data_IF_262440289364
#
_entry.id   IF_262440289364
#
_cell.length_a   1.000
_cell.length_b   1.000
_cell.length_c   1.000
_cell.angle_alpha   90.00
_cell.angle_beta   90.00
_cell.angle_gamma   90.00
#
_symmetry.space_group_name_H-M   'P 1'
#
loop_
_entity.id
_entity.type
_entity.pdbx_description
1 polymer ?
#
# COMPACT_ATOMS: atom_id res chain seq x y z
N UNK A 1 25.89 -6.66 4.63
CA UNK A 1 24.62 -6.12 4.38
C UNK A 1 24.03 -7.25 4.37
N UNK A 2 23.21 -6.99 5.69
CA UNK A 2 22.14 -7.97 6.14
C UNK A 2 21.23 -8.08 4.94
N UNK A 3 20.61 -9.28 4.43
CA UNK A 3 19.73 -9.50 3.72
C UNK A 3 18.25 -9.34 4.23
N UNK A 4 18.15 -9.02 5.28
CA UNK A 4 16.81 -8.40 6.06
C UNK A 4 16.86 -7.30 6.03
N UNK A 5 17.56 -6.24 6.26
CA UNK A 5 17.85 -5.08 5.95
C UNK A 5 17.50 -4.10 4.81
N UNK A 6 17.84 -5.18 3.23
CA UNK A 6 17.57 -4.62 2.47
C UNK A 6 16.12 -4.99 1.83
N UNK A 7 15.56 -5.74 2.09
CA UNK A 7 14.34 -5.76 2.25
C UNK A 7 13.36 -4.97 3.06
N UNK A 8 14.05 -5.19 3.99
CA UNK A 8 12.98 -3.87 5.29
C UNK A 8 12.84 -2.61 4.85
N UNK A 9 13.88 -2.06 4.54
CA UNK A 9 14.23 -0.23 4.19
C UNK A 9 13.21 -0.14 2.98
N UNK A 10 13.24 -0.63 1.94
CA UNK A 10 12.14 -0.29 0.94
C UNK A 10 10.56 -0.83 1.04
N UNK A 11 10.61 -1.66 1.83
CA UNK A 11 9.07 -1.98 2.24
C UNK A 11 8.36 -0.83 3.28
N UNK A 12 9.49 -0.74 4.61
CA UNK A 12 8.93 0.24 5.37
C UNK A 12 8.77 2.10 4.59
N UNK A 13 9.41 2.20 3.59
CA UNK A 13 9.07 3.02 2.53
C UNK A 13 8.02 3.19 1.57
N UNK A 14 7.88 2.25 1.04
CA UNK A 14 6.31 1.72 0.09
C UNK A 14 5.69 1.48 1.23
N UNK A 15 5.49 1.03 2.35
CA UNK A 15 4.07 1.50 3.42
C UNK A 15 3.99 3.05 3.71
N UNK A 16 5.24 3.83 3.73
CA UNK A 16 4.68 5.17 4.63
C UNK A 16 4.31 5.29 3.06
N UNK A 17 4.68 5.45 1.79
CA UNK A 17 4.05 6.23 0.80
C UNK A 17 2.67 5.53 0.40
N UNK A 18 2.31 4.45 0.83
CA UNK A 18 1.15 3.73 0.71
C UNK A 18 -0.36 4.62 1.62
N UNK A 19 0.74 4.63 2.81
CA UNK A 19 -0.29 5.53 4.26
C UNK A 19 -0.89 7.20 3.72
N UNK A 20 0.19 7.97 2.97
CA UNK A 20 0.31 9.24 2.91
C UNK A 20 -0.66 9.34 1.25
N UNK A 21 -0.70 8.32 0.36
CA UNK A 21 -1.14 8.29 -0.45
C UNK A 21 -2.35 7.74 -0.55
N UNK A 22 -2.71 6.57 -0.77
CA UNK A 22 -4.03 5.98 -0.27
C UNK A 22 -5.06 5.64 0.58
N UNK A 23 -4.00 6.16 1.89
CA UNK A 23 -4.89 6.65 3.30
C UNK A 23 -4.53 5.10 4.55
N UNK A 24 -4.65 5.60 5.64
CA UNK A 24 -4.20 4.22 6.77
C UNK A 24 -5.32 3.30 6.44
N UNK A 25 -6.59 3.56 6.61
CA UNK A 25 -7.44 2.51 6.17
C UNK A 25 -7.71 1.72 4.98
N UNK A 26 -6.73 2.06 3.95
CA UNK A 26 -6.84 1.32 2.95
C UNK A 26 -5.65 0.12 2.93
N UNK A 27 -4.65 0.69 2.85
CA UNK A 27 -3.60 0.26 3.36
C UNK A 27 -3.45 -0.75 4.78
N UNK A 28 -4.37 -0.58 5.89
CA UNK A 28 -4.74 -1.52 7.26
C UNK A 28 -5.38 -2.46 6.43
N UNK A 29 -6.24 -2.64 5.97
CA UNK A 29 -7.47 -3.92 5.20
C UNK A 29 -6.05 -4.10 4.25
N UNK A 30 -5.66 -3.55 3.34
CA UNK A 30 -4.99 -4.75 2.52
C UNK A 30 -4.20 -5.20 2.70
N UNK A 31 -3.09 -5.47 4.12
CA UNK A 31 -2.31 -5.98 4.64
C UNK A 31 -2.78 -7.09 5.83
N UNK A 32 -3.56 -6.33 6.51
CA UNK A 32 -4.54 -7.34 7.13
C UNK A 32 -4.94 -8.78 6.27
N UNK A 33 -5.77 -8.56 5.47
CA UNK A 33 -5.95 -9.24 4.39
C UNK A 33 -5.02 -10.16 3.46
N UNK A 34 -3.95 -9.79 3.63
CA UNK A 34 -2.59 -10.61 2.92
C UNK A 34 -2.25 -11.33 3.86
N UNK A 35 -1.94 -10.79 5.52
CA UNK A 35 -0.94 -11.75 6.75
C UNK A 35 -1.94 -12.07 7.18
N UNK A 36 -3.58 -12.22 7.25
CA UNK A 36 -4.55 -12.88 7.89
C UNK A 36 -4.57 -14.40 6.47
N UNK A 37 -4.36 -14.33 5.48
CA UNK A 37 -4.16 -15.32 4.38
C UNK A 37 -3.06 -16.52 4.69
N UNK A 38 -2.01 -15.77 5.27
CA UNK A 38 -0.70 -15.81 5.26
C UNK A 38 0.02 -17.16 6.66
N UNK A 39 -1.29 -16.24 7.42
CA UNK A 39 -0.98 -16.84 8.81
C UNK A 39 -1.92 -17.72 9.35
N UNK A 40 -3.33 -17.82 9.22
CA UNK A 40 -4.51 -18.15 9.64
C UNK A 40 -4.65 -17.38 10.74
N UNK A 41 -4.22 -16.04 11.25
CA UNK A 41 -4.48 -15.53 11.90
C UNK A 41 -6.03 -14.35 11.84
N UNK A 42 -6.68 -14.07 12.90
CA UNK A 42 -8.31 -13.48 12.73
C UNK A 42 -7.56 -11.69 12.30
N UNK A 43 -8.38 -11.80 10.88
CA UNK A 43 -8.21 -10.71 10.29
C UNK A 43 -8.26 -9.64 11.40
N UNK A 44 -9.44 -9.52 12.07
CA UNK A 44 -9.29 -8.31 13.11
C UNK A 44 -8.59 -8.37 14.57
N UNK A 45 -8.04 -9.31 14.42
CA UNK A 45 -6.70 -9.27 15.77
C UNK A 45 -5.66 -8.36 14.72
N UNK A 46 -4.79 -8.67 13.52
CA UNK A 46 -3.78 -8.35 12.64
C UNK A 46 -4.41 -7.04 12.74
N UNK A 47 -5.64 -6.36 12.25
CA UNK A 47 -6.07 -4.89 12.31
C UNK A 47 -5.60 -3.93 13.51
N UNK A 48 -5.83 -4.82 14.26
CA UNK A 48 -5.87 -4.17 15.57
C UNK A 48 -4.15 -3.65 15.66
N UNK A 49 -3.60 -4.48 16.26
CA UNK A 49 -1.90 -4.79 15.85
C UNK A 49 -1.27 -3.63 14.77
N UNK A 50 -1.75 -3.83 14.03
CA UNK A 50 -1.57 -2.36 12.48
C UNK A 50 -1.95 -0.94 12.93
N UNK A 51 -2.78 -0.99 13.89
CA UNK A 51 -3.68 0.26 14.54
C UNK A 51 -2.77 0.69 15.50
N UNK A 52 -3.09 0.15 16.36
CA UNK A 52 -2.04 0.22 17.57
C UNK A 52 -0.39 0.64 17.11
N UNK A 53 0.11 0.40 16.02
CA UNK A 53 1.46 0.49 15.28
C UNK A 53 1.49 1.59 14.55
N UNK A 54 0.15 1.80 13.98
CA UNK A 54 -0.14 3.31 13.56
C UNK A 54 -0.27 4.69 14.44
N UNK A 55 -1.02 4.20 15.42
CA UNK A 55 -0.90 5.28 16.36
C UNK A 55 0.40 5.52 16.92
N UNK A 56 1.11 4.50 17.19
CA UNK A 56 2.77 4.52 17.78
C UNK A 56 3.34 5.64 16.71
N UNK A 57 3.25 5.19 15.67
CA UNK A 57 4.21 5.68 14.35
C UNK A 57 4.08 7.52 14.50
N UNK A 58 2.24 7.99 14.22
CA UNK A 58 1.90 8.90 14.24
C UNK A 58 2.29 9.79 16.01
N UNK A 59 2.18 8.57 16.46
CA UNK A 59 3.05 10.07 18.25
C UNK A 59 4.48 10.37 18.18
N UNK A 60 5.00 9.61 17.10
CA UNK A 60 6.24 9.95 17.17
C UNK A 60 6.53 11.50 16.26
N UNK A 61 5.87 11.96 15.81
CA UNK A 61 5.54 12.83 15.21
C UNK A 61 5.06 13.00 13.39
N UNK A 62 5.30 13.82 12.14
CA UNK A 62 4.97 13.87 11.05
C UNK A 62 6.52 13.57 10.17
N UNK A 63 7.40 13.35 10.89
CA UNK A 63 8.54 13.35 10.21
C UNK A 63 8.61 11.56 9.55
N UNK A 64 8.71 11.94 8.11
CA UNK A 64 9.25 11.00 7.03
C UNK A 64 9.46 9.48 7.21
N UNK A 65 10.96 10.19 7.89
CA UNK A 65 12.38 9.62 7.82
C UNK A 65 12.05 8.81 9.47
N UNK A 66 11.37 9.31 10.40
CA UNK A 66 11.05 8.64 11.66
C UNK A 66 9.92 7.85 11.63
N UNK A 67 8.85 8.20 11.06
CA UNK A 67 7.82 7.00 10.65
C UNK A 67 8.73 5.83 9.67
N UNK A 68 9.14 6.07 8.60
CA UNK A 68 9.94 5.09 7.93
C UNK A 68 10.77 3.58 9.14
N UNK A 69 11.34 4.40 9.42
CA UNK A 69 12.25 3.89 10.92
C UNK A 69 11.71 3.37 11.80
N UNK A 70 10.54 3.57 12.53
CA UNK A 70 9.63 2.83 13.12
C UNK A 70 8.72 1.44 12.53
N UNK A 71 8.50 1.81 10.95
CA UNK A 71 7.87 0.72 10.20
C UNK A 71 8.44 0.00 10.24
N UNK A 72 10.63 0.10 9.63
CA UNK A 72 11.18 -0.86 9.41
C UNK A 72 11.42 -1.91 10.34
N UNK A 73 11.45 -1.22 11.78
CA UNK A 73 11.79 -1.76 13.15
C UNK A 73 10.58 -2.89 13.34
N UNK A 74 9.49 -2.23 13.18
CA UNK A 74 8.11 -3.05 13.42
C UNK A 74 8.10 -4.04 12.19
N UNK A 75 8.32 -4.10 11.34
CA UNK A 75 8.13 -5.14 10.23
C UNK A 75 9.43 -6.02 10.53
N UNK A 76 10.76 -5.65 10.98
CA UNK A 76 12.12 -6.16 11.49
C UNK A 76 11.29 -7.59 12.87
N UNK A 77 10.70 -7.06 13.95
CA UNK A 77 9.89 -7.56 14.95
C UNK A 77 8.61 -8.57 14.52
N UNK A 78 8.13 -8.15 13.75
CA UNK A 78 6.79 -9.01 12.89
C UNK A 78 7.74 -10.07 12.39
N UNK A 79 8.50 -9.74 11.70
CA UNK A 79 9.35 -11.28 10.92
C UNK A 79 10.09 -12.00 11.49
N UNK A 80 10.54 -11.76 13.34
CA UNK A 80 11.55 -12.12 14.06
C UNK A 80 10.54 -13.41 15.34
N UNK A 81 9.23 -12.64 14.91
CA UNK A 81 8.59 -13.68 15.62
C UNK A 81 7.75 -14.46 14.57
N UNK A 82 7.67 -14.36 13.18
CA UNK A 82 6.54 -14.74 12.48
C UNK A 82 7.33 -14.46 11.09
N UNK A 83 8.27 -15.55 10.44
CA UNK A 83 9.52 -15.61 9.70
C UNK A 83 8.50 -15.74 8.20
N UNK A 84 7.29 -16.83 8.63
CA UNK A 84 6.13 -16.79 7.08
C UNK A 84 5.83 -15.77 6.50
N UNK A 85 5.86 -14.24 7.51
CA UNK A 85 5.65 -13.03 6.62
C UNK A 85 6.31 -12.80 5.85
N UNK A 86 7.72 -13.24 5.38
CA UNK A 86 8.63 -12.47 4.83
C UNK A 86 8.28 -12.32 3.78
N UNK A 87 7.31 -13.05 2.76
CA UNK A 87 6.85 -12.94 1.33
C UNK A 87 5.95 -11.29 1.34
N UNK A 88 5.03 -11.26 2.77
CA UNK A 88 4.11 -10.26 2.65
C UNK A 88 4.90 -8.93 2.34
N UNK A 89 6.10 -9.30 3.37
CA UNK A 89 6.76 -7.82 3.92
C UNK A 89 7.61 -7.55 2.32
N UNK A 90 8.17 -8.80 1.97
CA UNK A 90 9.00 -8.30 0.90
C UNK A 90 8.14 -8.19 -0.63
N UNK A 91 6.81 -8.18 -0.95
CA UNK A 91 6.11 -8.02 -2.34
C UNK A 91 5.30 -6.27 -1.29
N UNK A 92 5.75 -5.73 -0.30
CA UNK A 92 5.27 -4.37 -0.03
C UNK A 92 5.56 -3.51 -1.28
N UNK A 93 6.58 -3.42 -1.74
CA UNK A 93 7.13 -2.30 -2.81
C UNK A 93 6.16 -2.60 -4.13
N UNK A 94 6.08 -4.07 -4.07
CA UNK A 94 5.08 -4.82 -5.45
C UNK A 94 3.97 -4.59 -5.36
N UNK A 95 3.39 -4.27 -4.24
CA UNK A 95 2.07 -4.32 -4.15
C UNK A 95 0.94 -3.60 -4.61
N UNK A 96 0.36 -3.95 -5.92
CA UNK A 96 -0.63 -3.11 -6.99
C UNK A 96 -1.61 -2.18 -6.03
N UNK A 97 -2.13 -2.99 -4.82
CA UNK A 97 -3.15 -2.48 -4.20
C UNK A 97 -3.06 -1.85 -3.67
N UNK A 98 -1.42 -1.53 -3.19
CA UNK A 98 -0.92 -0.02 -1.68
C UNK A 98 -0.72 0.47 -3.14
N UNK A 99 -0.36 0.62 -3.96
CA UNK A 99 -0.42 1.99 -5.45
C UNK A 99 -1.24 2.38 -6.05
N UNK A 100 -2.45 2.73 -5.40
CA UNK A 100 -3.41 3.58 -5.64
C UNK A 100 -3.48 4.74 -6.00
N UNK A 101 -2.42 5.33 -6.67
CA UNK A 101 -2.03 6.86 -7.13
C UNK A 101 -1.79 6.87 -8.65
N UNK A 102 -3.06 6.83 -9.22
CA UNK A 102 -2.76 7.51 -10.96
C UNK A 102 -2.69 6.49 -11.51
N UNK A 103 -2.73 4.83 -11.84
CA UNK A 103 -2.50 3.91 -12.66
C UNK A 103 -4.18 3.51 -13.65
N UNK A 104 -4.68 4.36 -13.41
CA UNK A 104 -6.54 3.67 -13.88
C UNK A 104 -7.20 4.50 -14.69
N UNK A 105 -6.36 5.92 -14.85
CA UNK A 105 -7.47 7.13 -15.36
C UNK A 105 -6.30 7.80 -16.67
N UNK A 106 -5.95 7.25 -17.80
CA UNK A 106 -5.73 7.68 -18.79
C UNK A 106 -6.03 6.87 -20.31
N UNK A 107 -6.73 5.48 -20.06
CA UNK A 107 -6.66 4.19 -20.92
C UNK A 107 -8.32 5.26 -21.34
N UNK A 108 -9.10 5.68 -20.74
CA UNK A 108 -10.79 5.78 -20.96
C UNK A 108 -11.39 7.13 -21.68
N UNK A 109 -9.98 8.07 -21.70
CA UNK A 109 -10.30 9.55 -22.39
C UNK A 109 -10.28 9.70 -23.90
N UNK A 110 -10.12 8.55 -24.69
CA UNK A 110 -9.63 8.48 -25.99
C UNK A 110 -10.52 7.29 -26.68
N UNK A 111 -11.85 7.42 -26.39
CA UNK A 111 -12.70 6.54 -27.27
C UNK A 111 -13.90 6.94 -27.06
N UNK A 112 -14.55 7.90 -26.29
CA UNK A 112 -16.27 8.81 -26.44
C UNK A 112 -15.60 10.00 -27.53
N UNK A 113 -14.88 9.77 -28.46
CA UNK A 113 -14.68 10.77 -29.50
C UNK A 113 -15.29 10.43 -31.02
N UNK A 114 -16.45 9.65 -30.81
CA UNK A 114 -17.35 8.88 -31.48
C UNK A 114 -18.13 9.46 -31.44
N UNK A 115 -18.83 10.82 -31.67
CA UNK A 115 -20.13 11.34 -32.11
C UNK A 115 -20.12 11.44 -33.28
N UNK A 116 -20.42 10.82 -34.11
CA UNK A 116 -20.96 10.87 -35.54
C UNK A 116 -21.93 12.26 -35.54
N UNK A 117 -21.31 13.25 -35.83
CA UNK A 117 -21.93 14.39 -36.12
C UNK A 117 -22.75 14.64 -37.85
N UNK A 118 -23.57 14.00 -37.99
CA UNK A 118 -24.15 13.71 -38.95
C UNK A 118 -24.48 14.97 -39.67
N UNK A 119 -23.40 15.91 -40.37
CA UNK A 119 -23.36 17.47 -41.01
C UNK A 119 -24.33 16.97 -41.93
N UNK A 120 -25.12 17.07 -42.64
CA UNK A 120 -25.65 16.98 -43.41
C UNK A 120 -25.69 18.12 -44.76
N UNK A 121 -24.97 18.81 -45.22
CA UNK A 121 -24.36 19.54 -46.19
C UNK A 121 -26.03 19.79 -47.12
N UNK A 122 -26.85 20.47 -47.42
CA UNK A 122 -27.84 20.31 -48.21
C UNK A 122 -28.05 22.19 -49.22
N UNK A 123 -27.53 22.11 -49.88
CA UNK A 123 -27.03 23.33 -50.61
C UNK A 123 -28.99 23.81 -51.40
N UNK A 124 -28.97 24.92 -50.99
CA UNK A 124 -30.36 25.75 -51.62
C UNK A 124 -30.02 26.85 -51.98
#
# INVERSE_FOLDING_TARGET
MDPMTSVLLPSAQSLVTAILTDGWTHVRDVLARRWSRQTGEARADVERRLDTAHTQAAGMGDDEAVQRAYWAGYLAAVLAERPTLLDVVRELPDMPDLHNTNSGTVTNLIQARDVHGNVTFGAQ
#
